data_IF_242658587812
#
_entry.id   IF_242658587812
#
_cell.length_a   1.000
_cell.length_b   1.000
_cell.length_c   1.000
_cell.angle_alpha   90.00
_cell.angle_beta   90.00
_cell.angle_gamma   90.00
#
_symmetry.space_group_name_H-M   'P 1'
#
loop_
_entity.id
_entity.type
_entity.pdbx_description
1 polymer ?
#
# COMPACT_ATOMS: atom_id res chain seq x y z
N UNK A 1 16.20 24.11 -31.70
CA UNK A 1 16.74 23.74 -30.01
C UNK A 1 15.94 22.18 -30.14
N UNK A 2 16.09 20.91 -31.01
CA UNK A 2 16.23 19.74 -30.71
C UNK A 2 16.82 18.84 -31.17
N UNK A 3 18.39 19.00 -31.35
CA UNK A 3 19.19 18.37 -32.36
C UNK A 3 20.15 18.06 -31.59
N UNK A 4 20.34 18.25 -29.51
CA UNK A 4 21.16 17.46 -29.52
C UNK A 4 20.24 16.53 -27.96
N UNK A 5 21.20 15.55 -27.73
CA UNK A 5 20.77 14.43 -26.34
C UNK A 5 20.07 15.18 -24.98
N UNK A 6 20.49 16.65 -24.63
CA UNK A 6 19.99 17.16 -23.57
C UNK A 6 18.92 17.77 -24.18
N UNK A 7 18.40 17.67 -25.52
CA UNK A 7 16.81 18.11 -26.22
C UNK A 7 15.79 17.38 -25.74
N UNK A 8 16.10 15.98 -25.32
CA UNK A 8 15.88 14.69 -25.38
C UNK A 8 15.07 14.56 -23.69
N UNK A 9 15.76 14.67 -23.08
CA UNK A 9 15.55 15.08 -21.33
C UNK A 9 14.86 16.18 -21.18
N UNK A 10 15.50 17.01 -21.79
CA UNK A 10 14.31 18.54 -21.73
C UNK A 10 13.15 18.37 -22.34
N UNK A 11 12.70 18.06 -23.50
CA UNK A 11 11.38 17.65 -23.73
C UNK A 11 10.81 17.02 -23.03
N UNK A 12 11.57 15.98 -22.47
CA UNK A 12 10.80 14.65 -21.47
C UNK A 12 10.04 15.64 -20.65
N UNK A 13 10.98 16.17 -19.60
CA UNK A 13 10.75 17.41 -18.51
C UNK A 13 9.39 18.60 -18.64
N UNK A 14 9.42 19.02 -19.94
CA UNK A 14 8.78 20.20 -20.63
C UNK A 14 7.20 19.61 -20.39
N UNK A 15 7.25 18.59 -21.37
CA UNK A 15 5.90 17.77 -21.87
C UNK A 15 5.20 17.51 -20.64
N UNK A 16 6.24 16.86 -19.67
CA UNK A 16 5.76 16.56 -18.30
C UNK A 16 5.03 17.53 -17.23
N UNK A 17 5.52 18.98 -17.78
CA UNK A 17 5.45 19.41 -16.76
C UNK A 17 3.86 20.54 -17.04
N UNK A 18 3.71 20.31 -18.91
CA UNK A 18 2.76 20.85 -19.23
C UNK A 18 1.57 19.54 -18.98
N UNK A 19 1.39 18.31 -18.79
CA UNK A 19 0.40 17.50 -19.09
C UNK A 19 0.37 17.95 -16.92
N UNK A 20 0.93 17.86 -16.34
CA UNK A 20 0.77 18.54 -14.81
C UNK A 20 -0.24 19.80 -15.06
N UNK A 21 0.37 20.67 -15.44
CA UNK A 21 -0.22 22.12 -15.50
C UNK A 21 -1.73 21.65 -15.71
N UNK A 22 -1.98 21.04 -16.73
CA UNK A 22 -3.67 20.77 -17.29
C UNK A 22 -4.48 20.03 -16.30
N UNK A 23 -3.75 19.15 -16.00
CA UNK A 23 -4.41 17.84 -14.40
C UNK A 23 -4.68 18.98 -13.65
N UNK A 24 -3.54 19.50 -12.78
CA UNK A 24 -4.00 20.22 -11.92
C UNK A 24 -5.14 21.14 -11.91
N UNK A 25 -5.31 22.12 -13.05
CA UNK A 25 -6.37 22.94 -13.40
C UNK A 25 -7.91 21.75 -13.46
N UNK A 26 -8.12 20.57 -14.05
CA UNK A 26 -8.94 19.81 -14.35
C UNK A 26 -9.06 19.20 -12.57
N UNK A 27 -8.36 18.89 -11.80
CA UNK A 27 -8.76 18.52 -10.45
C UNK A 27 -9.26 19.60 -9.41
N UNK A 28 -9.43 21.11 -10.09
CA UNK A 28 -9.77 21.94 -9.54
C UNK A 28 -11.44 21.94 -9.84
N UNK A 29 -11.58 21.39 -11.25
CA UNK A 29 -13.26 21.37 -11.13
C UNK A 29 -13.69 19.76 -11.47
N UNK A 30 -14.70 19.41 -10.76
CA UNK A 30 -15.25 18.30 -10.82
C UNK A 30 -15.72 17.64 -12.62
N UNK A 31 -16.02 18.51 -13.00
CA UNK A 31 -17.04 18.07 -14.19
C UNK A 31 -15.26 17.60 -15.62
N UNK A 32 -14.61 18.05 -15.18
CA UNK A 32 -13.32 18.16 -16.10
C UNK A 32 -12.46 17.29 -15.20
N UNK A 33 -12.86 16.53 -14.20
CA UNK A 33 -11.91 15.19 -13.95
C UNK A 33 -11.87 14.23 -14.96
N UNK A 34 -12.79 13.69 -15.94
CA UNK A 34 -12.56 12.90 -16.83
C UNK A 34 -11.98 13.16 -18.46
N UNK A 35 -11.46 14.66 -17.99
CA UNK A 35 -10.79 14.96 -19.34
C UNK A 35 -9.11 14.41 -19.00
N UNK A 36 -8.58 13.72 -17.50
CA UNK A 36 -7.34 13.03 -17.50
C UNK A 36 -6.75 11.88 -18.33
N UNK A 37 -7.75 10.84 -18.11
CA UNK A 37 -8.05 9.67 -18.39
C UNK A 37 -7.81 9.92 -20.42
N UNK A 38 -8.69 10.91 -21.32
CA UNK A 38 -8.93 10.73 -22.44
C UNK A 38 -7.36 11.53 -22.67
N UNK A 39 -6.79 12.97 -21.95
CA UNK A 39 -5.46 13.01 -22.01
C UNK A 39 -4.34 11.71 -22.40
N UNK A 40 -4.77 10.97 -21.38
CA UNK A 40 -3.80 9.51 -21.66
C UNK A 40 -4.23 8.94 -22.57
N UNK A 41 -5.29 8.35 -22.49
CA UNK A 41 -5.64 7.85 -24.00
C UNK A 41 -4.89 8.57 -25.57
N UNK A 42 -4.74 9.67 -25.47
CA UNK A 42 -4.40 10.27 -26.82
C UNK A 42 -2.69 10.11 -27.07
N UNK A 43 -2.26 9.76 -25.63
CA UNK A 43 -0.51 9.15 -26.11
C UNK A 43 -0.40 7.65 -26.12
N UNK A 44 -1.67 6.97 -26.08
CA UNK A 44 -1.67 5.62 -26.34
C UNK A 44 -1.73 5.56 -27.87
N UNK A 45 -3.04 6.17 -28.30
CA UNK A 45 -3.07 6.51 -30.20
C UNK A 45 -2.39 6.68 -30.71
N UNK A 46 -1.42 7.41 -30.58
CA UNK A 46 -0.40 8.27 -31.77
C UNK A 46 -0.56 7.81 -32.59
N UNK A 47 -0.41 6.83 -32.87
CA UNK A 47 -0.01 5.69 -34.35
C UNK A 47 -1.03 5.96 -35.36
N UNK A 48 -2.19 6.08 -34.68
CA UNK A 48 -3.81 5.85 -35.55
C UNK A 48 -3.96 7.03 -36.36
N UNK A 49 -3.40 8.64 -36.17
CA UNK A 49 -2.87 9.95 -36.53
C UNK A 49 -1.87 10.08 -38.18
N UNK A 50 -2.44 9.01 -38.57
CA UNK A 50 -1.48 9.06 -40.42
C UNK A 50 -0.60 10.47 -40.47
N UNK A 51 0.58 10.12 -40.80
CA UNK A 51 1.42 10.80 -41.78
C UNK A 51 1.95 12.35 -41.52
N UNK A 52 2.68 12.42 -40.54
CA UNK A 52 3.36 13.55 -40.37
C UNK A 52 3.96 13.75 -41.89
N UNK A 53 3.85 14.65 -42.39
CA UNK A 53 4.63 15.48 -43.84
C UNK A 53 6.02 15.84 -43.58
N UNK A 54 6.01 16.84 -42.65
CA UNK A 54 7.32 17.54 -41.93
C UNK A 54 8.36 16.60 -41.22
N UNK A 55 9.50 16.99 -41.32
CA UNK A 55 10.59 16.92 -40.71
C UNK A 55 10.61 16.77 -38.90
N UNK A 56 9.93 18.43 -38.72
CA UNK A 56 10.22 18.48 -37.34
C UNK A 56 8.97 17.50 -36.99
N UNK A 57 7.19 17.49 -37.25
CA UNK A 57 6.88 16.65 -36.70
C UNK A 57 6.72 14.98 -36.92
N UNK A 58 7.40 14.47 -37.56
CA UNK A 58 8.26 13.60 -37.17
C UNK A 58 9.18 13.08 -36.01
N UNK A 59 9.99 14.09 -35.93
CA UNK A 59 11.09 14.67 -34.69
C UNK A 59 9.83 14.25 -33.29
N UNK A 60 8.77 15.23 -33.69
CA UNK A 60 8.28 15.49 -32.00
C UNK A 60 7.37 14.31 -31.74
N UNK A 61 7.15 13.30 -32.51
CA UNK A 61 6.19 12.35 -32.33
C UNK A 61 7.27 10.84 -32.09
N UNK A 62 8.44 11.18 -32.74
CA UNK A 62 10.16 10.13 -31.68
C UNK A 62 9.98 10.68 -30.50
N UNK A 63 10.14 12.13 -29.96
CA UNK A 63 10.42 12.21 -28.84
C UNK A 63 9.30 11.96 -27.96
N UNK A 64 8.23 12.55 -28.11
CA UNK A 64 6.47 11.58 -27.27
C UNK A 64 6.57 10.30 -27.67
N UNK A 65 7.09 9.23 -28.37
CA UNK A 65 7.70 8.08 -28.37
C UNK A 65 8.23 7.85 -27.20
N UNK A 66 9.12 8.46 -27.03
CA UNK A 66 10.28 8.28 -25.75
C UNK A 66 10.18 8.88 -24.72
N UNK A 67 9.24 9.73 -24.54
CA UNK A 67 8.48 10.05 -23.64
C UNK A 67 7.54 9.07 -22.89
N UNK A 68 7.14 8.27 -23.87
CA UNK A 68 5.74 7.14 -23.31
C UNK A 68 6.94 5.72 -22.82
N UNK A 69 8.08 5.67 -22.79
CA UNK A 69 8.43 4.66 -22.23
C UNK A 69 9.35 5.17 -20.86
N UNK A 70 8.91 6.36 -20.24
CA UNK A 70 9.76 7.11 -19.13
C UNK A 70 8.56 6.96 -17.90
N UNK A 71 9.19 6.50 -16.60
CA UNK A 71 8.76 6.68 -15.38
C UNK A 71 7.88 8.05 -15.36
N UNK A 72 8.03 9.15 -15.44
CA UNK A 72 7.29 10.41 -15.92
C UNK A 72 5.92 9.86 -16.68
N UNK A 73 5.79 9.55 -17.61
CA UNK A 73 4.52 8.73 -18.32
C UNK A 73 3.81 7.67 -17.28
N UNK A 74 5.06 6.93 -17.14
CA UNK A 74 4.13 5.64 -16.01
C UNK A 74 3.25 6.12 -14.74
N UNK A 75 3.51 7.50 -14.23
CA UNK A 75 3.13 8.01 -13.31
C UNK A 75 1.75 8.68 -13.55
N UNK A 76 1.98 9.38 -14.52
CA UNK A 76 0.40 10.10 -15.50
C UNK A 76 -0.48 9.24 -15.52
N UNK A 77 -0.17 7.72 -16.12
CA UNK A 77 -1.10 6.75 -16.51
C UNK A 77 -1.75 5.94 -15.40
N UNK A 78 -0.51 5.60 -14.47
CA UNK A 78 -0.89 5.47 -12.71
C UNK A 78 -2.31 6.37 -12.30
N UNK A 79 -1.92 8.09 -12.85
CA UNK A 79 -3.27 8.89 -11.96
C UNK A 79 -4.25 8.55 -12.63
N UNK A 80 -4.56 8.76 -14.26
CA UNK A 80 -5.36 8.41 -14.64
C UNK A 80 -6.54 7.19 -14.59
N UNK A 81 -5.78 6.19 -14.22
CA UNK A 81 -6.37 4.83 -13.60
C UNK A 81 -6.81 5.35 -11.90
N UNK A 82 -6.06 6.03 -11.33
CA UNK A 82 -6.60 5.86 -9.94
C UNK A 82 -8.05 7.28 -10.37
N UNK A 83 -8.26 7.81 -11.22
CA UNK A 83 -9.19 9.01 -11.43
C UNK A 83 -10.62 8.71 -12.21
N UNK A 84 -9.98 7.25 -12.73
CA UNK A 84 -11.32 6.11 -13.48
C UNK A 84 -12.57 6.10 -12.21
N UNK A 85 -13.42 6.77 -13.01
CA UNK A 85 -14.72 6.64 -11.34
C UNK A 85 -15.27 5.27 -11.49
N UNK A 86 -15.36 4.52 -12.46
CA UNK A 86 -15.52 3.13 -12.99
C UNK A 86 -14.79 2.18 -12.27
N UNK A 87 -15.15 1.68 -11.27
CA UNK A 87 -14.44 0.58 -10.44
C UNK A 87 -14.40 -0.93 -11.35
N UNK A 88 -13.64 -1.56 -11.72
CA UNK A 88 -13.41 -2.10 -12.76
C UNK A 88 -14.38 -3.29 -12.30
N UNK A 89 -15.26 -3.63 -13.12
CA UNK A 89 -16.18 -5.16 -12.89
C UNK A 89 -15.89 -6.12 -12.86
N UNK A 90 -15.69 -7.15 -11.81
CA UNK A 90 -15.23 -8.02 -11.23
C UNK A 90 -15.47 -9.35 -11.76
N UNK A 91 -15.60 -9.08 -13.41
CA UNK A 91 -15.66 -9.83 -14.30
C UNK A 91 -14.77 -10.64 -14.89
N UNK A 92 -13.70 -9.73 -14.85
CA UNK A 92 -12.41 -9.91 -15.91
C UNK A 92 -11.22 -9.92 -15.08
N UNK A 93 -11.30 -11.53 -14.88
CA UNK A 93 -9.80 -12.27 -14.26
C UNK A 93 -8.88 -11.71 -14.96
N UNK A 94 -8.49 -11.16 -16.27
CA UNK A 94 -7.42 -11.18 -17.02
C UNK A 94 -6.85 -9.89 -16.57
N UNK A 95 -7.01 -8.91 -15.64
CA UNK A 95 -7.30 -7.53 -15.64
C UNK A 95 -5.51 -7.40 -14.50
N UNK A 96 -4.80 -6.72 -15.44
CA UNK A 96 -3.34 -6.92 -14.49
C UNK A 96 -3.41 -5.99 -13.36
N UNK A 97 -2.62 -6.28 -12.61
CA UNK A 97 -2.10 -5.78 -11.04
C UNK A 97 -2.04 -3.78 -11.38
N UNK A 98 -1.48 -3.43 -12.01
CA UNK A 98 -1.79 -1.82 -12.42
C UNK A 98 -2.93 -1.46 -12.21
N UNK A 99 -3.79 -1.71 -12.69
CA UNK A 99 -5.11 -1.36 -12.78
C UNK A 99 -6.21 -1.27 -11.16
N UNK A 100 -5.26 -1.88 -10.28
CA UNK A 100 -6.22 -1.71 -9.10
C UNK A 100 -5.46 -0.92 -8.12
N UNK A 101 -4.61 -0.10 -7.97
CA UNK A 101 -3.67 1.15 -7.81
C UNK A 101 -4.82 1.63 -7.47
N UNK A 102 -5.87 2.30 -7.57
CA UNK A 102 -7.06 2.88 -6.81
C UNK A 102 -7.18 2.68 -5.92
N UNK A 103 -7.00 1.41 -4.79
CA UNK A 103 -7.36 1.04 -4.15
C UNK A 103 -6.42 0.57 -3.07
N UNK A 104 -5.15 0.96 -3.52
CA UNK A 104 -3.74 1.41 -2.27
C UNK A 104 -4.14 2.87 -2.49
N UNK A 105 -4.41 3.63 -1.82
CA UNK A 105 -4.35 4.76 -1.64
C UNK A 105 -3.05 5.69 -0.86
N UNK A 106 -2.61 4.14 -0.39
CA UNK A 106 -1.04 4.18 0.63
C UNK A 106 0.34 4.12 -0.24
N UNK A 107 0.03 3.54 -1.41
CA UNK A 107 0.83 3.25 -2.57
C UNK A 107 1.10 4.64 -2.98
N UNK A 108 0.25 5.74 -3.39
CA UNK A 108 0.10 6.97 -4.23
C UNK A 108 1.40 7.69 -4.00
N UNK A 109 2.24 8.09 -2.55
CA UNK A 109 3.58 9.00 -2.42
C UNK A 109 5.01 7.83 -3.06
N UNK A 110 4.52 7.15 -3.12
CA UNK A 110 5.57 6.05 -4.09
C UNK A 110 5.43 5.55 -5.31
N UNK A 111 3.97 5.68 -5.73
CA UNK A 111 3.87 4.92 -6.98
C UNK A 111 3.24 6.16 -7.97
N UNK A 112 2.94 7.65 -8.34
CA UNK A 112 2.25 8.40 -8.30
C UNK A 112 3.68 9.84 -8.36
N UNK A 113 4.33 10.14 -7.60
CA UNK A 113 4.83 11.01 -7.61
C UNK A 113 6.74 10.48 -7.64
N UNK A 114 7.43 11.03 -8.93
CA UNK A 114 8.78 11.11 -9.15
C UNK A 114 9.42 11.93 -8.00
N UNK A 115 10.95 11.77 -8.34
CA UNK A 115 11.84 13.07 -7.39
C UNK A 115 11.32 14.81 -7.98
N UNK A 116 11.22 14.24 -9.30
CA UNK A 116 11.07 15.80 -9.65
C UNK A 116 9.46 15.96 -10.07
N UNK A 117 8.70 15.38 -8.78
CA UNK A 117 7.52 16.20 -8.92
C UNK A 117 7.58 17.31 -8.05
N UNK A 118 6.41 18.42 -8.92
CA UNK A 118 6.36 19.96 -8.70
C UNK A 118 5.39 19.91 -6.74
N UNK A 119 5.60 20.90 -6.59
CA UNK A 119 4.81 20.97 -4.85
C UNK A 119 3.37 21.19 -5.01
N UNK A 120 2.81 21.48 -6.14
CA UNK A 120 1.31 21.49 -6.44
C UNK A 120 1.18 19.98 -7.01
N UNK A 121 1.44 19.57 -7.76
CA UNK A 121 1.49 17.69 -7.81
C UNK A 121 1.59 16.81 -6.75
N UNK A 122 2.76 17.21 -5.54
CA UNK A 122 2.86 16.74 -4.53
C UNK A 122 1.44 16.78 -3.85
N UNK A 123 0.68 18.10 -3.85
CA UNK A 123 -0.62 18.41 -2.76
C UNK A 123 -1.87 17.77 -3.63
N UNK A 124 -1.75 17.67 -5.02
CA UNK A 124 -2.63 17.12 -4.96
C UNK A 124 -2.89 15.33 -5.72
N UNK A 125 -1.78 14.88 -5.57
CA UNK A 125 -1.76 13.35 -4.87
C UNK A 125 -2.38 13.40 -3.29
N UNK A 126 -1.69 13.79 -2.50
CA UNK A 126 -2.14 14.09 -1.51
C UNK A 126 -3.65 14.61 -1.11
N UNK A 127 -4.32 15.11 -1.83
CA UNK A 127 -5.40 15.21 -1.84
C UNK A 127 -6.48 14.40 -2.44
N UNK A 128 -5.80 13.76 -3.30
CA UNK A 128 -6.12 12.63 -4.00
C UNK A 128 -6.25 11.51 -3.09
N UNK A 129 -5.56 11.13 -2.32
CA UNK A 129 -5.38 10.23 -1.41
C UNK A 129 -6.31 10.51 -0.24
N UNK A 130 -6.40 11.84 0.51
CA UNK A 130 -7.26 11.75 1.50
C UNK A 130 -9.01 11.47 0.99
N UNK A 131 -9.20 12.04 -0.23
CA UNK A 131 -10.60 12.26 -0.60
C UNK A 131 -10.71 10.22 -0.86
N UNK A 132 -10.45 9.50 -1.58
CA UNK A 132 -10.18 8.32 -1.79
C UNK A 132 -10.15 7.44 -0.35
N UNK A 133 -9.24 7.57 0.57
CA UNK A 133 -9.32 6.85 1.90
C UNK A 133 -10.47 7.31 2.78
N UNK A 134 -11.37 8.59 2.44
CA UNK A 134 -12.24 8.80 3.66
C UNK A 134 -13.81 8.32 2.73
N UNK A 135 -13.74 7.84 1.30
CA UNK A 135 -14.92 7.38 0.77
C UNK A 135 -14.80 5.80 1.41
N UNK A 136 -13.62 5.10 1.08
CA UNK A 136 -13.19 4.09 2.10
C UNK A 136 -13.83 3.66 3.03
N UNK A 137 -13.34 4.79 3.87
CA UNK A 137 -13.49 4.28 5.09
C UNK A 137 -15.09 4.71 5.89
N UNK A 138 -15.35 5.75 5.07
CA UNK A 138 -17.29 5.91 5.25
C UNK A 138 -17.68 4.09 4.68
N UNK A 139 -17.82 3.71 3.85
CA UNK A 139 -18.13 2.55 2.69
C UNK A 139 -17.58 1.54 3.63
N UNK A 140 -16.45 1.46 4.24
CA UNK A 140 -16.50 0.18 5.51
C UNK A 140 -17.28 0.26 6.68
N UNK A 141 -17.00 1.58 6.98
CA UNK A 141 -17.89 1.52 8.54
C UNK A 141 -19.52 1.48 8.06
N UNK A 142 -20.26 1.32 7.07
CA UNK A 142 -21.51 1.24 6.52
C UNK A 142 -21.31 -0.10 6.27
N UNK A 143 -20.87 -0.94 5.93
CA UNK A 143 -20.84 -2.34 5.35
C UNK A 143 -20.84 -3.17 6.70
N UNK A 144 -19.53 -2.65 7.40
CA UNK A 144 -19.47 -3.30 8.90
C UNK A 144 -20.95 -3.24 9.72
N UNK A 145 -21.53 -1.88 9.96
CA UNK A 145 -22.89 -1.47 10.63
C UNK A 145 -23.73 -2.64 10.22
N UNK A 146 -23.54 -3.39 8.54
CA UNK A 146 -24.72 -3.72 7.95
C UNK A 146 -24.46 -5.00 8.62
N UNK A 147 -23.74 -5.55 8.36
CA UNK A 147 -22.78 -7.07 8.77
C UNK A 147 -23.43 -7.51 10.34
N UNK A 148 -23.12 -6.10 11.55
CA UNK A 148 -23.83 -6.42 12.72
C UNK A 148 -25.24 -6.47 12.95
N UNK A 149 -26.12 -5.76 11.79
CA UNK A 149 -27.41 -5.89 11.85
C UNK A 149 -28.30 -7.16 11.33
N UNK A 150 -27.34 -7.57 10.55
CA UNK A 150 -27.64 -8.62 9.90
C UNK A 150 -27.71 -9.98 10.94
N UNK A 151 -26.57 -10.00 11.53
CA UNK A 151 -26.31 -10.98 12.71
C UNK A 151 -27.20 -10.70 14.08
N UNK A 152 -27.40 -9.43 14.37
CA UNK A 152 -28.18 -9.32 15.28
C UNK A 152 -29.53 -9.61 14.77
N UNK A 153 -29.93 -9.55 13.40
CA UNK A 153 -31.17 -10.36 13.27
C UNK A 153 -31.69 -11.30 13.36
N UNK A 154 -30.45 -12.54 12.74
CA UNK A 154 -30.21 -14.01 12.72
C UNK A 154 -30.39 -14.74 14.13
N UNK A 155 -29.99 -13.82 15.43
CA UNK A 155 -30.15 -13.92 16.46
C UNK A 155 -31.54 -13.59 17.82
N UNK A 156 -32.11 -13.08 16.97
CA UNK A 156 -33.18 -12.62 17.33
C UNK A 156 -34.78 -13.70 16.46
N UNK A 157 -34.51 -13.63 15.37
CA UNK A 157 -35.58 -14.91 14.33
C UNK A 157 -34.87 -16.30 14.08
N UNK A 158 -34.15 -16.87 14.36
CA UNK A 158 -33.47 -17.89 13.37
C UNK A 158 -34.54 -18.13 12.08
N UNK A 159 -35.43 -18.50 12.09
CA UNK A 159 -36.65 -18.79 10.83
C UNK A 159 -37.01 -17.69 10.07
N UNK A 160 -37.01 -16.77 10.12
CA UNK A 160 -37.58 -15.15 9.52
C UNK A 160 -36.79 -14.48 8.75
N UNK A 161 -36.58 -15.09 7.09
CA UNK A 161 -36.04 -13.81 6.29
C UNK A 161 -35.78 -12.56 6.96
N UNK A 162 -34.51 -12.00 6.49
CA UNK A 162 -34.33 -10.24 6.98
C UNK A 162 -34.25 -9.53 5.72
N UNK A 163 -35.29 -10.06 5.02
CA UNK A 163 -35.53 -9.72 3.64
C UNK A 163 -36.39 -8.00 3.52
N UNK A 164 -36.92 -7.39 4.49
CA UNK A 164 -37.97 -6.24 4.58
C UNK A 164 -37.33 -5.15 4.91
N UNK A 165 -36.46 -5.32 6.24
CA UNK A 165 -35.79 -3.91 7.30
C UNK A 165 -34.57 -3.79 6.68
N UNK A 166 -33.55 -4.48 6.19
CA UNK A 166 -31.86 -3.88 5.96
C UNK A 166 -31.77 -4.09 4.59
N UNK A 167 -31.43 -2.85 4.10
CA UNK A 167 -30.77 -2.93 2.80
C UNK A 167 -29.54 -3.57 2.71
N UNK A 168 -29.28 -4.33 1.71
CA UNK A 168 -28.15 -4.61 1.68
C UNK A 168 -26.91 -3.65 0.86
N UNK A 169 -25.78 -3.48 2.08
CA UNK A 169 -24.71 -3.00 1.01
C UNK A 169 -23.49 -3.43 0.84
N UNK A 170 -23.24 -2.78 -0.06
CA UNK A 170 -21.98 -3.82 -0.81
C UNK A 170 -20.78 -3.47 -0.23
N UNK A 171 -20.13 -4.92 -0.33
CA UNK A 171 -18.62 -4.85 0.37
C UNK A 171 -17.72 -4.23 -0.48
N UNK A 172 -16.64 -3.08 -0.13
CA UNK A 172 -15.81 -2.34 -0.45
C UNK A 172 -14.77 -3.04 -0.16
N UNK A 173 -14.61 -4.17 0.72
CA UNK A 173 -13.63 -5.00 0.01
C UNK A 173 -13.94 -6.08 -1.10
N UNK A 174 -12.70 -6.29 -1.21
CA UNK A 174 -12.84 -7.93 -1.87
C UNK A 174 -12.37 -9.43 -1.15
N UNK A 175 -12.49 -8.89 0.01
CA UNK A 175 -12.71 -11.02 0.89
C UNK A 175 -13.93 -11.22 1.05
N UNK A 176 -13.91 -12.04 1.52
CA UNK A 176 -15.36 -13.11 1.26
C UNK A 176 -15.75 -12.52 2.36
N UNK A 177 -17.07 -12.96 3.09
CA UNK A 177 -17.80 -12.24 4.28
C UNK A 177 -16.95 -13.03 5.27
N UNK A 178 -16.55 -13.78 5.10
CA UNK A 178 -15.09 -14.97 6.33
C UNK A 178 -14.01 -14.31 6.58
N UNK A 179 -13.55 -13.92 5.41
CA UNK A 179 -12.52 -13.48 5.51
C UNK A 179 -12.72 -12.05 5.41
N UNK A 180 -13.36 -11.15 5.79
CA UNK A 180 -13.87 -10.21 6.21
C UNK A 180 -13.73 -10.08 7.47
N UNK A 181 -14.99 -10.66 8.31
CA UNK A 181 -15.56 -10.89 9.41
C UNK A 181 -13.85 -11.39 10.26
N UNK A 182 -13.06 -12.73 10.00
CA UNK A 182 -11.67 -12.95 10.36
C UNK A 182 -10.62 -12.03 10.76
N UNK A 183 -10.56 -10.72 9.64
CA UNK A 183 -9.48 -9.82 9.93
C UNK A 183 -10.60 -8.57 10.71
N UNK A 184 -11.63 -8.20 10.66
CA UNK A 184 -12.04 -7.33 11.57
C UNK A 184 -11.60 -7.76 13.12
N UNK A 185 -12.26 -9.01 13.20
CA UNK A 185 -11.96 -9.84 14.60
C UNK A 185 -10.06 -9.47 15.25
N UNK A 186 -9.29 -10.08 14.01
CA UNK A 186 -8.08 -9.77 14.09
C UNK A 186 -7.24 -8.24 14.54
N UNK A 187 -8.40 -7.20 13.47
CA UNK A 187 -6.96 -5.79 13.10
C UNK A 187 -7.73 -4.99 14.33
N UNK A 188 -9.26 -5.08 14.97
CA UNK A 188 -9.73 -4.26 14.92
C UNK A 188 -10.07 -4.83 16.83
N UNK A 189 -10.67 -6.59 16.75
CA UNK A 189 -11.12 -7.06 17.72
C UNK A 189 -9.73 -7.04 18.67
N UNK A 190 -10.03 -7.75 19.60
CA UNK A 190 -8.85 -8.22 20.36
C UNK A 190 -8.27 -9.39 20.40
N UNK A 191 -6.72 -9.40 20.20
CA UNK A 191 -5.78 -10.40 20.04
C UNK A 191 -5.49 -11.74 20.69
N UNK A 192 -5.11 -11.41 21.35
CA UNK A 192 -4.58 -11.90 22.38
C UNK A 192 -4.78 -11.89 23.94
N UNK A 193 -6.14 -12.96 23.83
CA UNK A 193 -7.06 -12.71 25.37
C UNK A 193 -7.71 -11.28 25.42
N UNK A 194 -7.26 -10.16 26.39
CA UNK A 194 -7.93 -8.68 26.26
C UNK A 194 -7.68 -7.90 25.53
N UNK A 195 -6.04 -8.05 25.26
CA UNK A 195 -5.13 -7.03 24.59
C UNK A 195 -5.48 -7.01 23.36
N UNK A 196 -5.42 -5.62 22.36
CA UNK A 196 -5.16 -5.27 21.60
C UNK A 196 -4.12 -4.99 20.81
N UNK A 197 -3.60 -5.03 19.44
CA UNK A 197 -2.38 -5.22 18.92
C UNK A 197 -1.32 -3.62 19.50
N UNK A 198 -2.32 -2.64 20.09
CA UNK A 198 -1.49 -1.50 20.13
C UNK A 198 -1.46 -1.79 22.08
N UNK A 199 -2.50 -2.61 22.64
CA UNK A 199 -1.54 -2.76 24.25
C UNK A 199 -0.28 -3.71 24.50
N UNK A 200 -0.20 -4.33 23.59
CA UNK A 200 0.72 -5.42 23.61
C UNK A 200 2.08 -4.74 22.97
N UNK A 201 1.88 -3.69 21.80
CA UNK A 201 3.45 -2.69 21.75
C UNK A 201 3.73 -2.22 22.30
N UNK A 202 2.38 -1.44 23.30
CA UNK A 202 2.49 -0.51 24.41
C UNK A 202 3.13 -0.99 25.23
N UNK A 203 3.05 -2.32 25.99
CA UNK A 203 3.32 -2.80 27.02
C UNK A 203 4.72 -3.27 26.38
N UNK A 204 5.04 -3.76 25.46
CA UNK A 204 6.44 -4.20 25.24
C UNK A 204 7.71 -3.28 25.03
N UNK A 205 6.95 -1.78 24.63
CA UNK A 205 8.14 -0.40 24.83
C UNK A 205 8.27 0.13 26.04
N UNK A 206 7.15 -0.34 27.10
CA UNK A 206 7.49 0.29 28.58
C UNK A 206 8.26 -0.60 29.07
N UNK A 207 8.13 -2.03 28.80
CA UNK A 207 9.56 -3.13 29.25
C UNK A 207 10.40 -2.81 28.72
N UNK A 208 10.94 -2.43 27.78
CA UNK A 208 11.99 -2.20 26.28
C UNK A 208 12.51 -1.31 27.11
N UNK A 209 11.96 -0.32 27.77
CA UNK A 209 12.45 1.12 28.50
C UNK A 209 13.52 1.07 29.62
N UNK A 210 13.17 -0.07 30.13
CA UNK A 210 13.49 -0.77 30.99
C UNK A 210 14.78 -1.06 31.33
N UNK A 211 15.17 -1.78 29.78
CA UNK A 211 16.54 -2.79 28.85
C UNK A 211 17.38 -1.95 29.48
N UNK A 212 18.70 -2.27 29.42
CA UNK A 212 19.00 -0.95 29.82
C UNK A 212 20.50 -1.24 28.56
N UNK A 213 20.42 -2.36 27.81
CA UNK A 213 21.54 -3.00 26.54
C UNK A 213 20.48 -3.12 25.21
N UNK A 214 20.95 -2.65 24.26
CA UNK A 214 20.28 -2.87 23.22
C UNK A 214 20.66 -4.49 22.60
N UNK A 215 21.89 -5.35 22.94
CA UNK A 215 21.70 -6.67 22.87
C UNK A 215 19.99 -7.25 23.40
N UNK A 216 19.69 -6.98 24.40
CA UNK A 216 18.69 -7.59 25.21
C UNK A 216 17.70 -7.45 24.57
N UNK A 217 17.01 -6.05 24.05
CA UNK A 217 16.15 -5.34 23.44
C UNK A 217 15.75 -6.16 22.24
N UNK A 218 16.97 -6.90 21.54
CA UNK A 218 16.82 -7.72 20.38
C UNK A 218 16.46 -8.89 20.82
N UNK A 219 16.33 -9.47 21.46
CA UNK A 219 16.07 -10.96 22.21
C UNK A 219 15.01 -10.65 22.62
N UNK A 220 14.47 -9.74 23.64
CA UNK A 220 13.15 -8.92 23.31
C UNK A 220 12.10 -8.87 22.49
N UNK A 221 12.07 -7.99 21.47
CA UNK A 221 11.93 -8.25 20.26
C UNK A 221 11.76 -9.69 19.11
N UNK A 222 12.56 -10.58 19.59
CA UNK A 222 12.74 -11.81 18.57
C UNK A 222 11.14 -12.35 19.09
N UNK A 223 11.15 -12.89 20.63
CA UNK A 223 9.83 -13.28 21.24
C UNK A 223 8.74 -12.30 21.10
N UNK A 224 8.58 -11.17 21.07
CA UNK A 224 7.51 -10.64 20.96
C UNK A 224 6.87 -10.48 19.89
N UNK A 225 8.02 -10.49 18.06
CA UNK A 225 7.56 -10.96 17.09
C UNK A 225 6.89 -12.63 16.79
N UNK A 226 7.42 -13.47 17.51
CA UNK A 226 7.13 -15.20 17.68
C UNK A 226 6.26 -14.95 18.50
N UNK A 227 5.58 -14.51 19.25
CA UNK A 227 4.55 -15.56 20.27
C UNK A 227 3.32 -15.49 19.42
N UNK A 228 3.49 -15.03 18.62
CA UNK A 228 1.81 -15.25 17.68
C UNK A 228 2.06 -15.95 16.43
N UNK A 229 3.30 -16.74 16.27
CA UNK A 229 3.66 -17.68 15.12
C UNK A 229 3.15 -18.36 15.63
N UNK A 230 2.22 -19.84 15.15
CA UNK A 230 2.73 -21.03 15.32
C UNK A 230 3.99 -21.73 15.44
N UNK A 231 3.83 -22.81 16.54
CA UNK A 231 5.08 -23.22 16.58
C UNK A 231 5.28 -24.30 16.03
N UNK A 232 4.37 -24.44 14.90
CA UNK A 232 4.52 -25.49 14.05
C UNK A 232 5.67 -25.19 12.71
N UNK A 233 5.04 -23.88 11.78
CA UNK A 233 5.78 -22.89 11.51
C UNK A 233 7.11 -22.88 11.76
N UNK A 234 6.97 -21.92 13.01
CA UNK A 234 8.19 -20.95 13.35
C UNK A 234 9.55 -21.63 13.46
N UNK A 235 9.31 -23.30 14.06
CA UNK A 235 10.29 -23.99 14.68
C UNK A 235 11.15 -24.75 13.79
N UNK A 236 10.47 -24.52 11.96
CA UNK A 236 11.07 -25.14 10.67
C UNK A 236 12.20 -24.51 10.27
N UNK A 237 12.38 -22.97 10.07
CA UNK A 237 13.18 -22.05 9.43
C UNK A 237 12.88 -20.87 9.48
N UNK A 238 11.84 -20.47 9.80
CA UNK A 238 11.51 -18.42 9.70
C UNK A 238 11.98 -17.72 11.09
N UNK A 239 12.01 -18.69 12.24
CA UNK A 239 12.09 -17.78 13.54
C UNK A 239 13.77 -17.86 13.75
N UNK A 240 14.40 -19.12 13.45
CA UNK A 240 16.08 -19.23 13.18
C UNK A 240 16.73 -17.84 12.04
N UNK A 241 15.74 -17.50 10.86
CA UNK A 241 16.67 -16.76 10.13
C UNK A 241 16.21 -15.51 10.98
N UNK A 242 15.00 -15.29 11.02
CA UNK A 242 14.68 -13.76 12.02
C UNK A 242 15.37 -13.64 13.17
N UNK A 243 16.11 -14.44 13.90
CA UNK A 243 16.85 -14.19 14.84
C UNK A 243 18.15 -14.41 14.68
N UNK A 244 18.64 -14.67 13.35
CA UNK A 244 19.93 -14.68 12.79
C UNK A 244 20.05 -13.08 12.42
N UNK A 245 19.02 -12.86 11.44
CA UNK A 245 18.89 -11.36 11.08
C UNK A 245 19.28 -10.22 12.22
N UNK A 246 18.02 -10.63 13.42
CA UNK A 246 18.38 -9.73 14.55
C UNK A 246 19.61 -9.81 14.85
N UNK A 247 20.36 -10.74 15.73
CA UNK A 247 21.36 -11.04 16.09
C UNK A 247 22.17 -9.94 15.16
N UNK A 248 22.66 -10.11 13.94
CA UNK A 248 23.55 -9.78 12.81
C UNK A 248 23.27 -8.00 12.75
N UNK A 249 21.77 -7.42 13.21
CA UNK A 249 21.27 -6.09 13.08
C UNK A 249 22.24 -5.40 13.97
N UNK A 250 22.84 -4.71 13.46
CA UNK A 250 23.80 -3.27 14.28
C UNK A 250 24.20 -3.84 15.08
N UNK A 251 25.43 -5.16 15.41
CA UNK A 251 26.36 -5.65 16.37
C UNK A 251 26.99 -4.48 16.95
N UNK A 252 27.80 -3.57 16.34
CA UNK A 252 28.57 -2.99 17.07
C UNK A 252 27.71 -2.15 18.21
N UNK A 253 26.64 -1.64 18.33
CA UNK A 253 25.32 -0.86 19.30
C UNK A 253 25.03 -1.56 19.96
N UNK A 254 25.40 -3.20 20.45
CA UNK A 254 24.92 -4.05 20.90
C UNK A 254 25.12 -3.96 22.76
N UNK A 255 26.19 -3.26 23.01
CA UNK A 255 26.60 -2.85 24.31
C UNK A 255 26.17 -1.21 24.78
N UNK A 256 25.53 -0.79 23.61
CA UNK A 256 24.94 1.20 23.51
C UNK A 256 23.57 0.95 24.55
N UNK A 257 23.12 1.95 25.23
CA UNK A 257 21.41 1.79 25.32
C UNK A 257 21.02 1.84 24.87
N UNK A 258 19.61 1.64 24.78
CA UNK A 258 18.00 1.67 23.83
C UNK A 258 18.15 3.31 23.48
N UNK A 259 18.14 3.45 22.14
CA UNK A 259 17.51 4.77 21.96
C UNK A 259 16.97 4.72 20.81
N UNK A 260 15.63 5.74 20.59
CA UNK A 260 14.79 5.55 19.48
C UNK A 260 15.69 5.80 18.18
N UNK A 261 16.77 6.15 17.86
CA UNK A 261 17.54 6.17 16.75
C UNK A 261 17.53 4.45 16.98
N UNK A 262 17.97 3.36 17.75
CA UNK A 262 18.48 2.64 17.60
C UNK A 262 16.77 1.62 17.29
N UNK A 263 15.91 1.85 17.75
CA UNK A 263 14.35 1.29 17.48
C UNK A 263 13.90 0.95 16.11
N UNK A 264 14.05 2.66 15.53
CA UNK A 264 13.69 3.45 13.96
C UNK A 264 14.69 2.61 12.95
N UNK A 265 16.16 2.14 12.95
CA UNK A 265 16.73 1.19 12.33
C UNK A 265 16.83 0.13 11.87
N UNK A 266 16.35 -0.70 13.51
CA UNK A 266 16.24 -1.90 13.39
C UNK A 266 14.56 -2.16 12.92
N UNK A 267 13.56 -1.71 13.05
CA UNK A 267 12.71 -1.64 12.56
C UNK A 267 12.42 -1.50 11.01
N UNK A 268 13.39 -0.40 10.35
CA UNK A 268 13.69 -0.17 8.98
C UNK A 268 14.51 -1.61 8.37
N UNK A 269 15.13 -2.09 8.88
CA UNK A 269 15.93 -3.62 8.75
C UNK A 269 15.35 -4.52 8.50
N UNK A 270 14.36 -4.58 9.72
CA UNK A 270 13.60 -5.51 9.54
C UNK A 270 12.16 -5.59 8.40
N UNK A 271 12.03 -4.60 8.37
CA UNK A 271 11.20 -4.75 6.95
C UNK A 271 11.82 -4.74 5.94
N UNK A 272 12.87 -3.98 5.97
CA UNK A 272 13.72 -4.90 4.08
C UNK A 272 13.88 -6.29 4.18
N UNK A 273 14.07 -6.56 5.65
CA UNK A 273 13.85 -8.66 5.46
C UNK A 273 12.93 -9.25 5.48
N UNK A 274 11.58 -8.25 6.02
CA UNK A 274 10.19 -8.91 6.10
C UNK A 274 9.50 -9.06 4.48
N UNK A 275 9.47 -8.12 3.98
CA UNK A 275 9.09 -7.77 2.45
C UNK A 275 9.86 -7.42 1.38
N UNK A 276 10.91 -6.52 1.14
CA UNK A 276 12.01 -6.42 -0.12
C UNK A 276 12.75 -5.77 0.43
N UNK A 277 14.45 -6.15 -0.28
CA UNK A 277 15.51 -5.13 0.15
C UNK A 277 15.69 -3.97 -0.70
N UNK A 278 15.22 -3.94 -2.02
CA UNK A 278 15.88 -3.50 -3.15
C UNK A 278 14.80 -3.53 -4.00
N UNK A 279 14.99 -1.92 -5.12
CA UNK A 279 13.87 -2.31 -6.76
C UNK A 279 14.74 -3.10 -7.78
N UNK A 280 16.08 -2.83 -7.83
CA UNK A 280 16.91 -3.42 -8.56
C UNK A 280 16.91 -5.39 -8.47
N UNK A 281 16.64 -5.78 -7.26
CA UNK A 281 16.37 -7.17 -7.03
C UNK A 281 15.49 -7.11 -6.08
N UNK A 282 13.83 -7.30 -6.22
CA UNK A 282 13.37 -7.64 -5.42
C UNK A 282 13.05 -9.16 -4.87
N UNK A 283 14.00 -9.28 -4.11
CA UNK A 283 14.50 -10.54 -3.27
C UNK A 283 13.25 -10.66 -1.87
N UNK A 284 12.15 -11.06 -2.53
CA UNK A 284 10.70 -11.16 -1.22
C UNK A 284 10.39 -12.68 -1.00
N UNK A 285 11.26 -13.63 -1.15
CA UNK A 285 10.64 -14.82 -1.07
C UNK A 285 10.31 -15.12 0.50
N UNK A 286 11.17 -14.32 1.78
CA UNK A 286 10.55 -14.66 2.89
C UNK A 286 8.96 -14.16 3.29
N UNK A 287 8.59 -12.62 2.25
CA UNK A 287 7.52 -12.17 2.41
C UNK A 287 6.38 -13.18 1.53
N UNK A 288 6.75 -14.02 0.75
CA UNK A 288 5.85 -14.68 -0.48
C UNK A 288 5.63 -15.77 0.84
N UNK A 289 6.93 -16.10 1.62
CA UNK A 289 6.54 -17.62 2.05
C UNK A 289 6.16 -17.36 3.53
N UNK A 290 6.05 -16.32 4.04
CA UNK A 290 5.31 -15.72 5.29
C UNK A 290 3.55 -16.01 4.52
N UNK A 291 3.13 -15.15 3.25
CA UNK A 291 1.87 -15.21 2.99
C UNK A 291 1.51 -16.74 3.28
N UNK A 292 2.17 -17.61 2.33
CA UNK A 292 1.79 -18.42 1.78
C UNK A 292 1.34 -20.07 2.88
N UNK A 293 2.22 -19.75 3.85
CA UNK A 293 2.59 -20.81 5.00
C UNK A 293 1.75 -20.07 6.45
N UNK A 294 1.65 -18.84 6.45
CA UNK A 294 1.27 -18.22 7.89
C UNK A 294 -0.18 -17.86 7.26
N UNK A 295 -0.19 -17.53 6.28
CA UNK A 295 -1.59 -16.56 5.43
C UNK A 295 -1.12 -15.37 5.50
N UNK A 296 -2.32 -15.02 4.87
CA UNK A 296 -2.01 -13.23 4.91
C UNK A 296 -2.22 -12.15 5.93
N UNK A 297 -3.48 -12.69 6.64
CA UNK A 297 -4.05 -11.81 8.25
C UNK A 297 -2.65 -12.37 9.03
N UNK A 298 -2.10 -13.35 9.26
CA UNK A 298 -1.19 -13.52 10.32
C UNK A 298 0.31 -12.51 10.13
N UNK A 299 0.69 -12.59 8.54
CA UNK A 299 1.63 -11.42 7.68
C UNK A 299 1.73 -10.07 8.18
N UNK A 300 0.07 -9.78 8.19
CA UNK A 300 -0.05 -8.49 8.21
C UNK A 300 0.04 -8.30 9.70
N UNK A 301 -0.41 -8.79 10.88
CA UNK A 301 -0.11 -8.92 12.29
C UNK A 301 1.32 -8.34 12.39
N UNK A 302 2.18 -9.48 11.75
CA UNK A 302 3.93 -9.38 12.38
C UNK A 302 4.12 -7.75 11.42
N UNK A 303 3.61 -7.25 10.53
CA UNK A 303 4.23 -5.76 10.01
C UNK A 303 3.04 -4.68 10.80
N UNK A 304 2.26 -5.49 11.18
CA UNK A 304 1.65 -4.31 12.21
C UNK A 304 2.25 -3.81 13.20
N UNK A 305 2.66 -5.37 14.20
CA UNK A 305 3.52 -5.13 15.59
C UNK A 305 4.78 -4.45 15.37
N UNK A 306 5.37 -4.45 14.14
CA UNK A 306 6.66 -3.98 13.53
C UNK A 306 6.21 -2.16 13.68
N UNK A 307 5.70 -1.81 13.01
CA UNK A 307 5.21 -0.52 12.70
C UNK A 307 4.25 0.03 13.73
N UNK A 308 4.02 -0.56 14.93
CA UNK A 308 3.05 -0.10 16.06
C UNK A 308 4.36 -0.09 17.04
N UNK A 309 5.72 -0.74 17.18
CA UNK A 309 6.64 -0.44 17.50
C UNK A 309 7.30 1.06 17.42
N UNK A 310 7.16 1.37 15.98
CA UNK A 310 7.88 2.94 15.59
C UNK A 310 6.77 2.72 14.14
N UNK A 311 5.99 3.96 14.76
CA UNK A 311 5.26 4.85 13.57
C UNK A 311 5.51 5.51 12.42
N UNK A 312 7.42 5.51 13.24
CA UNK A 312 7.89 6.18 11.93
C UNK A 312 8.97 5.56 10.43
N UNK A 313 8.38 4.42 10.66
CA UNK A 313 8.73 3.29 9.74
C UNK A 313 7.70 2.92 8.84
N UNK A 314 6.53 3.77 9.15
CA UNK A 314 5.21 3.51 8.02
C UNK A 314 5.65 4.20 6.61
N UNK A 315 6.76 5.34 5.45
CA UNK A 315 7.03 5.46 4.93
C UNK A 315 8.18 4.63 4.36
N UNK A 316 8.29 3.82 5.14
CA UNK A 316 9.95 2.63 4.85
C UNK A 316 8.39 1.82 4.11
N UNK A 317 7.67 0.95 4.92
CA UNK A 317 6.89 0.14 4.45
C UNK A 317 6.04 0.38 3.00
N UNK A 318 5.60 1.60 3.25
CA UNK A 318 4.96 1.87 2.31
C UNK A 318 5.45 1.97 0.70
N UNK A 319 6.88 2.67 1.03
CA UNK A 319 8.00 1.92 -0.50
C UNK A 319 8.54 0.82 -0.56
N UNK A 320 8.28 -0.12 0.74
CA UNK A 320 8.76 -1.42 -0.16
C UNK A 320 7.41 -2.08 -0.15
N UNK A 321 6.10 -1.87 -0.05
CA UNK A 321 5.21 -2.17 -1.13
C UNK A 321 5.09 -1.38 -2.38
N UNK A 322 5.68 -0.23 -2.51
CA UNK A 322 5.65 0.19 -4.06
C UNK A 322 6.70 -0.76 -4.73
N UNK A 323 7.40 -0.85 -4.35
CA UNK A 323 8.47 -2.05 -4.91
C UNK A 323 7.38 -2.66 -5.04
N UNK A 324 7.25 -3.86 -4.48
CA UNK A 324 6.68 -4.73 -4.78
C UNK A 324 5.53 -4.87 -6.01
N UNK A 325 4.26 -3.64 -5.71
CA UNK A 325 3.27 -3.48 -6.87
C UNK A 325 4.37 -3.10 -8.31
N UNK A 326 5.34 -2.02 -8.39
CA UNK A 326 5.81 -1.72 -9.64
C UNK A 326 6.05 -3.20 -10.25
N UNK A 327 6.98 -3.99 -9.54
CA UNK A 327 7.67 -5.29 -9.72
C UNK A 327 5.98 -6.50 -10.65
N UNK A 328 5.32 -5.89 -9.97
CA UNK A 328 3.64 -6.91 -10.57
C UNK A 328 2.87 -5.93 -11.37
N UNK A 329 3.28 -5.11 -11.61
CA UNK A 329 2.53 -4.12 -12.35
C UNK A 329 1.44 -4.57 -13.57
N UNK A 330 2.60 -5.20 -14.24
CA UNK A 330 2.14 -6.07 -15.73
C UNK A 330 1.30 -7.97 -15.26
N UNK A 331 1.52 -8.12 -14.34
CA UNK A 331 1.26 -9.15 -13.77
C UNK A 331 -0.49 -9.52 -14.00
N UNK A 332 -1.02 -10.64 -14.56
CA UNK A 332 -2.17 -11.56 -14.21
C UNK A 332 -2.15 -10.88 -12.83
N UNK A 333 -3.97 -11.06 -12.19
CA UNK A 333 -4.01 -11.44 -11.00
C UNK A 333 -3.79 -12.63 -10.64
N UNK A 334 -3.86 -13.79 -11.45
CA UNK A 334 -4.13 -15.07 -11.00
C UNK A 334 -2.51 -15.56 -10.89
N UNK A 335 -1.15 -15.01 -11.30
CA UNK A 335 -0.36 -14.85 -10.82
C UNK A 335 0.56 -14.61 -9.49
N UNK A 336 -0.59 -13.75 -9.24
CA UNK A 336 -0.11 -13.01 -7.98
C UNK A 336 -1.29 -12.75 -6.75
N UNK A 337 -1.51 -13.97 -6.30
CA UNK A 337 -3.04 -13.56 -5.71
C UNK A 337 -2.51 -13.18 -3.88
N UNK A 338 -1.19 -13.35 -3.80
CA UNK A 338 -0.90 -12.68 -2.59
C UNK A 338 -1.08 -11.50 -2.64
N UNK A 339 -0.71 -10.26 -3.57
CA UNK A 339 -0.29 -9.07 -3.17
C UNK A 339 -1.82 -8.73 -3.52
N UNK A 340 -2.73 -9.22 -4.10
CA UNK A 340 -4.36 -8.71 -4.38
C UNK A 340 -5.02 -9.15 -2.59
N UNK A 341 -4.72 -10.34 -2.17
CA UNK A 341 -5.47 -10.67 -0.94
C UNK A 341 -5.11 -9.49 0.28
N UNK A 342 -4.14 -8.92 0.23
CA UNK A 342 -3.65 -8.22 1.06
C UNK A 342 -4.80 -6.70 1.04
N UNK A 343 -5.94 -6.86 0.98
CA UNK A 343 -6.88 -6.34 1.21
C UNK A 343 -7.58 -5.33 2.03
N UNK A 344 -6.86 -5.44 3.59
CA UNK A 344 -7.49 -4.19 4.36
C UNK A 344 -6.50 -2.81 4.27
N UNK A 345 -6.17 -3.01 3.21
CA UNK A 345 -5.63 -1.16 2.98
C UNK A 345 -4.58 -0.89 4.38
N UNK A 346 -3.41 -1.67 4.81
CA UNK A 346 -2.47 -1.54 5.72
C UNK A 346 -2.89 -0.74 7.02
N UNK A 347 -3.79 -1.15 7.51
CA UNK A 347 -4.87 -1.17 8.38
C UNK A 347 -6.46 -0.43 7.92
N UNK A 348 -7.39 -0.51 8.79
CA UNK A 348 -7.42 0.02 9.80
C UNK A 348 -6.32 0.66 10.48
N UNK A 349 -5.65 2.09 9.11
CA UNK A 349 -4.64 2.20 8.86
C UNK A 349 -3.80 3.57 9.15
N UNK A 350 -3.59 3.54 10.67
CA UNK A 350 -3.18 4.72 11.42
C UNK A 350 -4.39 5.55 11.09
N UNK A 351 -6.04 4.79 11.51
CA UNK A 351 -6.81 5.75 11.99
C UNK A 351 -7.50 4.90 13.03
N UNK A 352 -7.36 5.29 14.44
CA UNK A 352 -6.76 5.87 14.74
C UNK A 352 -6.02 7.34 14.09
N UNK A 353 -7.26 8.18 13.52
CA UNK A 353 -7.10 9.41 12.90
C UNK A 353 -7.46 10.42 14.27
N UNK A 354 -8.94 9.80 14.75
CA UNK A 354 -9.68 10.57 15.91
C UNK A 354 -9.76 9.10 16.80
N UNK A 355 -8.55 9.39 18.02
CA UNK A 355 -8.32 10.41 19.07
C UNK A 355 -7.59 11.14 18.44
N UNK A 356 -7.88 12.32 17.31
CA UNK A 356 -7.48 13.11 16.83
C UNK A 356 -6.79 14.14 18.06
N UNK A 357 -6.38 14.59 18.49
CA UNK A 357 -5.65 15.70 19.42
C UNK A 357 -7.15 16.10 20.48
N UNK A 358 -7.37 15.36 21.66
CA UNK A 358 -7.28 15.62 22.93
C UNK A 358 -9.14 15.66 23.34
N UNK A 359 -9.65 15.67 23.95
CA UNK A 359 -9.96 16.77 25.02
C UNK A 359 -8.81 17.78 24.85
#
# INVERSE_FOLDING_TARGET
MISGKQAEEEFQFFLNRCCHILINRWQLQPDFQGAIPQLVGLFENLDAYRMAYSRGARRLRQLVQLFIQTEQYLTLRRLSQVMDEIPPEESSNSQAVGALIQRYPYLYEHCLLSEDSSYEHQQTVRQIRARIQQRFELDLAGYVTYQVRCDQAKRRQPQAAPEKIIHPVKNPTLLSDDEFRNAVREFVGKVQGCYTYRDIAQSFLTHSSRTSLYKYFKDDLYEYLTASIDSSYGKRYFNDRLYKQLKNTLTLSDHKQLNEFLIVRTCSQLLNFLVVESSHQPNHYIFVDLITNLGATSTTGILLKVVLLCSKVKPSLEKRFSILFNHYESANRDGVPWLIIHRLGLGCKLRMRKAEARV
#
